data_IF_639529753888
#
_entry.id   IF_639529753888
#
_cell.length_a   1.000
_cell.length_b   1.000
_cell.length_c   1.000
_cell.angle_alpha   90.00
_cell.angle_beta   90.00
_cell.angle_gamma   90.00
#
_symmetry.space_group_name_H-M   'P 1'
#
loop_
_entity.id
_entity.type
_entity.pdbx_description
1 polymer ?
#
# COMPACT_ATOMS: atom_id res chain seq x y z
N UNK A 1 8.83 -26.22 -6.92
CA UNK A 1 7.62 -26.37 -6.70
C UNK A 1 7.11 -25.79 -5.58
N UNK A 2 5.58 -24.82 -6.04
CA UNK A 2 5.53 -23.86 -5.20
C UNK A 2 4.57 -24.90 -3.45
N UNK A 3 4.94 -24.96 -2.68
CA UNK A 3 4.38 -25.53 -1.60
C UNK A 3 2.80 -25.47 -1.25
N UNK A 4 2.32 -26.09 -0.36
CA UNK A 4 1.05 -25.95 -0.22
C UNK A 4 1.10 -24.14 0.83
N UNK A 5 1.83 -24.48 1.76
CA UNK A 5 2.28 -23.42 2.62
C UNK A 5 2.54 -22.24 1.87
N UNK A 6 3.77 -22.39 1.51
CA UNK A 6 3.86 -20.96 0.60
C UNK A 6 2.39 -20.32 -0.32
N UNK A 7 1.78 -21.34 -0.94
CA UNK A 7 0.49 -20.48 -1.49
C UNK A 7 -0.46 -20.26 -0.14
N UNK A 8 -0.57 -20.99 1.01
CA UNK A 8 -1.60 -20.25 2.25
C UNK A 8 -0.72 -19.21 2.88
N UNK A 9 0.17 -19.07 2.77
CA UNK A 9 1.11 -17.61 3.23
C UNK A 9 1.15 -16.35 2.39
N UNK A 10 1.34 -17.07 1.12
CA UNK A 10 0.62 -15.90 0.13
C UNK A 10 -0.38 -15.33 -0.12
N UNK A 11 -1.61 -16.36 -0.24
CA UNK A 11 -3.10 -16.10 0.09
C UNK A 11 -3.81 -15.21 1.16
N UNK A 12 -3.11 -15.71 2.51
CA UNK A 12 -3.58 -14.97 3.56
C UNK A 12 -2.68 -13.52 3.71
N UNK A 13 -1.74 -13.72 3.39
CA UNK A 13 -0.61 -12.14 3.14
C UNK A 13 -1.85 -11.10 1.82
N UNK A 14 -1.62 -11.81 1.11
CA UNK A 14 -2.43 -11.09 -0.16
C UNK A 14 -3.78 -10.74 -0.05
N UNK A 15 -4.81 -11.27 0.87
CA UNK A 15 -6.27 -11.22 1.28
C UNK A 15 -5.89 -9.99 2.39
N UNK A 16 -5.32 -9.87 3.52
CA UNK A 16 -4.83 -8.59 4.29
C UNK A 16 -4.60 -7.09 3.49
N UNK A 17 -3.71 -7.67 2.15
CA UNK A 17 -3.36 -6.34 1.82
C UNK A 17 -4.23 -5.76 0.50
N UNK A 18 -5.33 -6.52 -0.02
CA UNK A 18 -6.44 -6.27 -0.77
C UNK A 18 -7.47 -5.83 0.65
N UNK A 19 -7.49 -6.39 1.03
CA UNK A 19 -8.71 -5.69 2.44
C UNK A 19 -7.92 -4.46 2.88
N UNK A 20 -7.33 -4.06 2.58
CA UNK A 20 -6.83 -2.48 3.03
C UNK A 20 -6.79 -1.46 2.01
N UNK A 21 -7.72 -0.60 1.34
CA UNK A 21 -8.02 0.37 0.50
C UNK A 21 -6.90 1.41 0.68
N UNK A 22 -6.01 1.56 -0.64
CA UNK A 22 -4.87 1.61 -0.96
C UNK A 22 -5.01 3.19 -1.06
N UNK A 23 -4.41 4.48 -1.44
CA UNK A 23 -4.65 5.55 -1.94
C UNK A 23 -5.52 5.78 -3.58
N UNK A 24 -5.31 5.08 -3.98
CA UNK A 24 -6.26 4.99 -5.28
C UNK A 24 -7.15 4.26 -5.19
N UNK A 25 -7.98 3.88 -4.48
CA UNK A 25 -9.03 3.39 -4.13
C UNK A 25 -10.06 4.52 -3.54
N UNK A 26 -9.08 5.18 -2.64
CA UNK A 26 -9.78 6.33 -1.87
C UNK A 26 -9.75 7.64 -2.88
N UNK A 27 -8.76 7.73 -3.70
CA UNK A 27 -8.84 9.06 -4.88
C UNK A 27 -10.03 8.29 -5.45
N UNK A 28 -10.41 7.32 -6.01
CA UNK A 28 -11.44 7.23 -7.03
C UNK A 28 -12.79 7.72 -6.67
N UNK A 29 -12.81 6.81 -4.92
CA UNK A 29 -14.17 7.36 -4.36
C UNK A 29 -14.38 9.18 -4.29
N UNK A 30 -12.78 9.72 -3.70
CA UNK A 30 -12.87 11.06 -3.69
C UNK A 30 -13.22 12.26 -5.10
N UNK A 31 -13.00 11.54 -6.01
CA UNK A 31 -13.59 11.56 -7.40
C UNK A 31 -14.57 11.85 -8.19
N UNK A 32 -15.56 10.14 -7.55
CA UNK A 32 -16.67 9.45 -7.42
C UNK A 32 -17.55 10.82 -6.89
N UNK A 33 -17.52 11.21 -5.57
CA UNK A 33 -18.35 12.21 -4.94
C UNK A 33 -18.03 13.45 -5.35
N UNK A 34 -16.60 13.36 -5.45
CA UNK A 34 -16.56 15.21 -6.11
C UNK A 34 -17.03 15.53 -7.51
N UNK A 35 -16.71 14.88 -8.50
CA UNK A 35 -17.45 14.96 -10.16
C UNK A 35 -18.49 13.63 -10.42
N UNK A 36 -18.69 12.82 -9.85
CA UNK A 36 -19.70 12.41 -10.50
C UNK A 36 -19.15 10.59 -11.00
N UNK A 37 -19.59 9.78 -11.81
CA UNK A 37 -19.45 8.06 -11.69
C UNK A 37 -18.49 8.88 -13.05
N UNK A 38 -19.10 9.43 -14.13
CA UNK A 38 -18.13 9.33 -15.61
C UNK A 38 -16.71 9.81 -15.14
N UNK A 39 -16.61 10.81 -14.33
CA UNK A 39 -15.40 11.43 -13.97
C UNK A 39 -14.17 9.72 -13.37
N UNK A 40 -14.89 9.43 -12.24
CA UNK A 40 -14.17 8.48 -11.49
C UNK A 40 -13.79 6.77 -12.36
N UNK A 41 -15.26 6.85 -13.53
CA UNK A 41 -14.68 5.73 -14.15
C UNK A 41 -13.94 5.92 -15.27
N UNK A 42 -13.04 7.09 -15.92
CA UNK A 42 -12.42 7.93 -16.67
C UNK A 42 -11.10 7.41 -15.66
N UNK A 43 -11.31 8.05 -14.25
CA UNK A 43 -9.66 7.75 -13.29
C UNK A 43 -9.23 6.10 -12.95
N UNK A 44 -10.58 4.95 -13.18
CA UNK A 44 -10.18 3.72 -13.00
C UNK A 44 -9.41 3.06 -14.24
N UNK A 45 -10.40 3.39 -15.34
CA UNK A 45 -9.51 3.69 -16.75
C UNK A 45 -7.88 3.74 -17.07
N UNK A 46 -7.97 5.26 -16.12
CA UNK A 46 -6.58 5.65 -16.48
C UNK A 46 -5.37 4.46 -15.47
N UNK A 47 -6.18 4.64 -14.44
CA UNK A 47 -5.42 3.86 -13.42
C UNK A 47 -4.91 2.59 -13.65
N UNK A 48 -5.81 1.47 -13.97
CA UNK A 48 -5.80 0.56 -14.59
C UNK A 48 -4.73 -0.13 -15.73
N UNK A 49 -4.80 1.31 -16.74
CA UNK A 49 -3.94 1.28 -18.44
C UNK A 49 -2.42 1.69 -17.64
N UNK A 50 -2.38 2.46 -16.44
CA UNK A 50 -1.19 2.97 -16.14
C UNK A 50 -0.09 1.96 -15.55
N UNK A 51 -1.37 0.79 -14.81
CA UNK A 51 -0.62 -0.49 -13.91
C UNK A 51 -0.46 -1.31 -15.37
N UNK A 52 -1.12 -1.71 -16.22
CA UNK A 52 -1.09 -2.74 -17.04
C UNK A 52 0.21 -2.36 -17.47
N UNK A 53 1.17 -1.25 -18.18
CA UNK A 53 1.84 -0.77 -19.04
C UNK A 53 3.15 -0.93 -17.82
N UNK A 54 3.08 -0.79 -16.52
CA UNK A 54 4.14 -1.39 -15.78
C UNK A 54 4.67 -3.12 -15.06
N UNK A 55 3.26 -3.48 -15.34
CA UNK A 55 3.31 -5.27 -15.31
C UNK A 55 3.73 -5.42 -16.48
N UNK A 56 3.08 -4.90 -17.66
CA UNK A 56 3.94 -5.39 -19.24
C UNK A 56 5.30 -5.27 -19.00
N UNK A 57 5.95 -3.65 -18.70
CA UNK A 57 7.80 -3.85 -18.81
C UNK A 57 8.11 -5.02 -17.59
N UNK A 58 7.24 -4.84 -16.61
CA UNK A 58 7.59 -5.83 -15.69
C UNK A 58 8.58 -7.25 -15.99
N UNK A 59 6.89 -7.62 -17.00
CA UNK A 59 7.03 -9.15 -18.01
C UNK A 59 8.09 -9.29 -18.65
N UNK A 60 8.69 -8.10 -19.78
CA UNK A 60 9.32 -7.56 -20.49
C UNK A 60 10.90 -7.86 -20.02
N UNK A 61 11.25 -8.03 -18.53
CA UNK A 61 12.04 -8.37 -18.18
C UNK A 61 13.11 -7.22 -17.17
N UNK A 62 12.03 -5.78 -17.14
CA UNK A 62 12.69 -4.95 -16.01
C UNK A 62 13.32 -5.60 -14.44
N UNK A 63 12.22 -6.47 -14.39
CA UNK A 63 12.27 -7.23 -13.08
C UNK A 63 13.97 -7.94 -13.42
N UNK A 64 14.26 -8.64 -14.29
CA UNK A 64 15.19 -9.58 -14.11
C UNK A 64 16.75 -8.20 -14.31
N UNK A 65 16.72 -7.10 -15.12
CA UNK A 65 17.85 -6.06 -14.66
C UNK A 65 17.97 -5.69 -13.46
N UNK A 66 17.21 -5.41 -12.40
CA UNK A 66 16.53 -5.14 -11.32
C UNK A 66 17.44 -6.16 -10.57
N UNK A 67 17.22 -7.36 -10.61
CA UNK A 67 17.81 -8.26 -9.83
C UNK A 67 19.11 -8.51 -10.33
N UNK A 68 20.17 -8.18 -11.30
CA UNK A 68 21.27 -8.61 -11.75
C UNK A 68 21.70 -7.60 -11.08
N UNK A 69 21.26 -6.42 -11.12
CA UNK A 69 22.46 -5.20 -10.51
C UNK A 69 22.16 -4.70 -9.15
N UNK A 70 23.11 -4.64 -8.17
CA UNK A 70 22.96 -4.07 -7.04
C UNK A 70 22.97 -2.61 -7.03
N UNK A 71 23.62 -1.56 -8.06
CA UNK A 71 23.35 -0.27 -8.18
C UNK A 71 21.86 0.18 -8.84
N UNK A 72 21.37 -0.84 -9.80
CA UNK A 72 19.69 -0.36 -10.21
C UNK A 72 18.45 -0.71 -8.84
N UNK A 73 19.04 -1.60 -8.41
CA UNK A 73 18.14 -2.26 -6.94
C UNK A 73 18.47 -1.17 -5.71
N UNK A 74 19.72 -0.75 -5.42
CA UNK A 74 19.77 0.20 -4.40
C UNK A 74 19.23 1.80 -4.98
N UNK A 75 19.36 2.10 -5.99
CA UNK A 75 19.14 3.46 -6.74
C UNK A 75 17.30 3.49 -6.62
N UNK A 76 15.97 2.33 -7.09
CA UNK A 76 15.12 2.47 -7.11
C UNK A 76 14.86 1.81 -5.38
N UNK A 77 15.20 1.61 -4.73
CA UNK A 77 15.23 1.40 -3.31
C UNK A 77 15.19 2.85 -2.78
N UNK A 78 16.54 3.46 -2.38
CA UNK A 78 16.14 4.82 -2.00
C UNK A 78 15.86 5.59 -2.66
N UNK A 79 15.41 5.77 -4.14
CA UNK A 79 14.11 6.70 -4.90
C UNK A 79 13.36 6.45 -4.11
N UNK A 80 12.34 5.34 -3.97
CA UNK A 80 11.42 4.94 -3.72
C UNK A 80 10.74 5.81 -2.11
N UNK A 81 12.00 5.17 -1.45
CA UNK A 81 12.36 5.90 -0.19
C UNK A 81 12.17 7.23 0.01
N UNK A 82 12.44 7.65 -0.58
CA UNK A 82 12.88 9.34 -0.83
C UNK A 82 11.51 9.99 -1.21
N UNK A 83 10.90 9.14 -1.87
CA UNK A 83 9.62 9.88 -3.21
C UNK A 83 8.52 9.01 -1.64
N UNK A 84 8.96 8.17 -0.91
CA UNK A 84 7.70 8.14 0.48
C UNK A 84 7.83 8.97 1.27
N UNK A 85 8.69 9.15 1.68
CA UNK A 85 9.28 10.36 2.78
C UNK A 85 8.47 11.49 2.44
N UNK A 86 8.95 12.46 0.67
CA UNK A 86 8.04 12.99 -0.09
C UNK A 86 6.56 13.05 0.43
N UNK A 87 6.44 11.99 -0.32
CA UNK A 87 4.70 11.94 -0.21
C UNK A 87 4.00 12.19 1.12
N UNK A 88 4.42 11.51 2.39
CA UNK A 88 4.28 11.35 3.58
C UNK A 88 4.40 12.76 4.53
N UNK A 89 5.50 13.55 3.93
CA UNK A 89 5.65 15.13 4.53
C UNK A 89 4.55 16.32 3.83
N UNK A 90 4.25 15.68 2.33
CA UNK A 90 3.22 16.26 1.92
C UNK A 90 1.88 15.90 2.26
N UNK A 91 1.57 14.99 2.83
CA UNK A 91 0.34 14.06 3.25
C UNK A 91 -0.18 15.02 4.66
N UNK A 92 0.96 15.35 5.48
CA UNK A 92 0.84 16.08 6.70
C UNK A 92 0.85 17.43 6.63
N UNK A 93 1.48 18.13 5.43
CA UNK A 93 1.31 19.45 5.40
C UNK A 93 -0.11 19.99 4.56
N UNK A 94 -0.69 18.66 3.92
CA UNK A 94 -2.05 19.20 2.82
C UNK A 94 -3.32 18.48 3.71
N UNK A 95 -3.48 17.64 4.81
CA UNK A 95 -4.38 17.43 5.53
C UNK A 95 -5.68 18.15 5.75
N UNK A 96 -5.79 19.20 5.24
CA UNK A 96 -7.04 19.80 5.62
C UNK A 96 -8.11 20.14 4.48
N UNK A 97 -7.69 19.32 3.42
CA UNK A 97 -8.83 18.91 2.29
C UNK A 97 -9.36 17.68 2.77
N UNK A 98 -9.47 16.77 3.54
CA UNK A 98 -9.87 15.55 3.93
C UNK A 98 -10.63 15.20 4.70
N UNK A 99 -11.49 16.43 4.96
CA UNK A 99 -13.23 16.25 5.85
C UNK A 99 -14.02 15.57 5.14
N UNK A 100 -14.25 14.39 5.42
CA UNK A 100 -15.22 13.48 4.59
C UNK A 100 -16.52 14.20 5.53
N UNK A 101 -17.21 14.61 4.85
CA UNK A 101 -18.91 14.61 5.33
C UNK A 101 -19.30 13.99 5.22
N UNK A 102 -19.47 13.15 6.15
CA UNK A 102 -20.66 11.98 6.75
C UNK A 102 -21.59 11.68 5.16
N UNK A 103 -21.07 11.33 4.49
CA UNK A 103 -22.59 10.79 3.24
C UNK A 103 -23.65 9.87 3.94
N UNK A 104 -24.60 10.99 4.12
CA UNK A 104 -26.06 10.07 4.18
C UNK A 104 -26.64 8.67 4.14
N UNK A 105 -27.14 8.12 4.87
CA UNK A 105 -27.24 6.53 5.47
C UNK A 105 -28.02 5.53 4.72
N UNK A 106 -27.69 5.66 3.37
CA UNK A 106 -28.46 4.88 1.99
C UNK A 106 -27.31 4.20 1.24
N UNK A 107 -26.80 3.03 1.43
CA UNK A 107 -25.93 2.28 0.54
C UNK A 107 -26.69 0.77 0.70
N UNK A 108 -27.03 0.09 -0.35
CA UNK A 108 -28.13 -1.31 -0.17
C UNK A 108 -27.03 -2.48 1.00
N UNK A 109 -28.04 -3.57 0.96
CA UNK A 109 -27.29 -4.28 1.87
C UNK A 109 -26.40 -5.29 1.22
N UNK A 110 -25.37 -4.79 1.49
CA UNK A 110 -23.93 -6.00 0.53
C UNK A 110 -22.78 -5.83 1.97
N UNK A 111 -23.41 -7.12 2.66
CA UNK A 111 -22.26 -8.53 3.30
C UNK A 111 -21.73 -8.06 4.03
N UNK A 112 -21.43 -8.72 5.27
CA UNK A 112 -20.50 -8.64 6.19
C UNK A 112 -19.03 -8.15 5.78
N UNK A 113 -18.59 -8.18 4.71
CA UNK A 113 -17.13 -7.43 3.98
C UNK A 113 -17.37 -5.83 4.51
N UNK A 114 -18.62 -4.85 4.07
CA UNK A 114 -18.73 -3.68 4.20
C UNK A 114 -18.98 -3.30 5.51
N UNK A 115 -19.37 -3.95 6.97
CA UNK A 115 -18.63 -3.76 8.20
C UNK A 115 -17.46 -3.99 8.67
N UNK A 116 -16.93 -4.94 8.12
CA UNK A 116 -15.38 -5.37 8.55
C UNK A 116 -14.48 -4.17 7.50
N UNK A 117 -14.86 -4.36 6.48
CA UNK A 117 -14.31 -3.19 6.01
C UNK A 117 -14.20 -1.59 6.39
N UNK A 118 -15.37 -1.60 7.02
CA UNK A 118 -16.02 -0.04 7.81
C UNK A 118 -15.14 0.10 9.05
N UNK A 119 -14.92 -1.01 10.29
CA UNK A 119 -14.08 -1.39 11.14
C UNK A 119 -12.69 -1.55 10.93
N UNK A 120 -12.17 -1.28 10.13
CA UNK A 120 -10.81 -1.67 9.58
C UNK A 120 -10.52 -0.23 9.07
N UNK A 121 -11.34 0.16 8.50
CA UNK A 121 -11.11 2.12 8.12
C UNK A 121 -11.39 2.92 8.94
N UNK A 122 -12.42 2.52 10.00
CA UNK A 122 -12.39 3.49 11.16
C UNK A 122 -11.15 3.46 11.97
N UNK A 123 -10.69 1.95 12.13
CA UNK A 123 -9.39 1.97 13.04
C UNK A 123 -8.34 2.73 12.14
N UNK A 124 -8.01 2.44 11.33
CA UNK A 124 -7.04 3.49 10.36
C UNK A 124 -7.27 4.76 10.64
N UNK A 125 -8.33 5.46 10.48
CA UNK A 125 -8.67 6.72 10.42
C UNK A 125 -8.54 7.03 12.28
N UNK A 126 -8.71 6.42 12.67
CA UNK A 126 -8.74 6.86 14.03
C UNK A 126 -7.31 6.77 14.73
N UNK A 127 -6.32 6.74 14.37
CA UNK A 127 -5.08 6.60 14.90
C UNK A 127 -3.62 6.66 14.38
N UNK A 128 -3.29 7.91 13.89
CA UNK A 128 -1.85 8.26 13.10
C UNK A 128 -0.91 8.02 14.61
N UNK A 129 -1.44 7.78 16.08
CA UNK A 129 -0.59 7.28 16.59
C UNK A 129 -0.25 6.02 17.10
N UNK A 130 -1.00 5.33 16.83
CA UNK A 130 -0.80 3.73 16.69
C UNK A 130 -0.30 3.22 16.13
N UNK A 131 -0.42 3.53 14.49
CA UNK A 131 -0.04 2.76 13.27
C UNK A 131 1.80 3.70 13.34
N UNK A 132 2.28 4.54 14.17
CA UNK A 132 3.20 5.18 14.07
C UNK A 132 4.13 4.24 15.39
N UNK A 133 3.03 3.78 16.75
CA UNK A 133 3.86 3.06 17.33
C UNK A 133 3.91 1.56 17.03
N UNK A 134 3.17 0.85 16.05
CA UNK A 134 3.70 -0.26 15.68
C UNK A 134 4.64 -0.31 14.15
N UNK A 135 4.57 0.87 13.53
CA UNK A 135 6.06 0.93 12.60
C UNK A 135 6.84 1.09 13.50
N UNK A 136 7.16 1.62 14.14
CA UNK A 136 8.69 1.91 15.37
C UNK A 136 8.86 0.87 15.70
N UNK A 137 8.02 0.13 16.59
CA UNK A 137 8.47 -1.24 17.16
C UNK A 137 8.38 -2.48 15.82
N UNK A 138 8.18 -2.37 14.58
CA UNK A 138 8.55 -3.19 13.19
C UNK A 138 10.28 -3.08 12.67
N UNK A 139 10.42 -1.46 12.92
CA UNK A 139 11.28 -0.61 12.34
C UNK A 139 12.55 -0.99 13.36
N UNK A 140 12.17 -0.55 14.31
CA UNK A 140 13.14 -0.76 15.57
C UNK A 140 13.11 -2.71 15.78
N UNK A 141 12.37 -3.74 15.68
CA UNK A 141 12.94 -5.05 15.06
C UNK A 141 13.37 -5.38 13.70
N UNK A 142 13.49 -4.58 12.87
CA UNK A 142 14.12 -5.20 11.78
C UNK A 142 15.36 -4.77 12.14
N UNK A 143 15.30 -3.51 11.77
CA UNK A 143 16.90 -2.73 12.36
C UNK A 143 17.61 -4.17 13.81
N UNK A 144 17.24 -4.03 14.43
CA UNK A 144 17.51 -5.27 15.45
C UNK A 144 18.34 -7.06 15.32
N UNK A 145 16.98 -6.75 14.00
CA UNK A 145 17.06 -8.52 13.23
C UNK A 145 18.45 -8.03 12.41
N UNK A 146 18.43 -6.77 12.04
CA UNK A 146 19.60 -6.34 10.97
C UNK A 146 21.11 -6.79 11.58
N UNK A 147 20.71 -5.61 12.68
CA UNK A 147 22.11 -5.49 12.96
C UNK A 147 22.64 -6.98 14.19
N UNK A 148 21.94 -7.73 14.56
CA UNK A 148 22.02 -9.15 15.57
C UNK A 148 23.17 -10.02 14.18
N UNK A 149 22.20 -9.98 13.00
CA UNK A 149 22.43 -11.03 11.65
C UNK A 149 24.06 -10.90 11.01
N UNK A 150 24.43 -9.15 11.10
CA UNK A 150 25.51 -8.74 10.95
C UNK A 150 26.76 -9.16 11.73
N UNK A 151 26.69 -9.23 13.11
CA UNK A 151 27.42 -9.40 14.18
C UNK A 151 27.80 -11.20 14.25
N UNK A 152 26.52 -11.73 13.72
CA UNK A 152 26.54 -12.92 13.83
C UNK A 152 27.74 -13.92 12.99
N UNK A 153 27.39 -13.02 11.46
CA UNK A 153 27.74 -13.29 10.35
C UNK A 153 28.92 -13.44 9.95
N UNK A 154 29.61 -13.79 11.12
CA UNK A 154 31.12 -13.22 10.61
C UNK A 154 31.96 -14.99 10.67
N UNK A 155 31.20 -15.88 10.83
CA UNK A 155 32.02 -17.29 10.85
C UNK A 155 30.82 -18.06 10.11
N UNK A 156 31.22 -18.10 8.63
CA UNK A 156 30.35 -18.84 7.49
C UNK A 156 31.37 -19.19 6.18
#
# INVERSE_FOLDING_TARGET
MITLDQLLAFGLAALVLIAIPGPSVVFVIGRALAYGRGVALATVAGNTLGLLVVVVLVALGLGAVVQESIIVFTALKLAGAAYLVWLGVQAVRHRSAFVVREADEQAPPVLAWAVVASQLRSWFSASPRRGAALGVVGGTSMIGLGVGLAVTGDHG
#
